data_IF_261464926801
#
_entry.id   IF_261464926801
#
_cell.length_a   1.000
_cell.length_b   1.000
_cell.length_c   1.000
_cell.angle_alpha   90.00
_cell.angle_beta   90.00
_cell.angle_gamma   90.00
#
_symmetry.space_group_name_H-M   'P 1'
#
loop_
_entity.id
_entity.type
_entity.pdbx_description
1 polymer ?
#
# COMPACT_ATOMS: atom_id res chain seq x y z
N UNK A 1 62.80 3.07 -7.09
CA UNK A 1 61.24 3.91 -7.34
C UNK A 1 60.42 4.33 -8.23
N UNK A 2 60.72 3.17 -9.37
CA UNK A 2 59.55 3.34 -10.79
C UNK A 2 58.55 2.11 -10.09
N UNK A 3 58.72 1.22 -9.32
CA UNK A 3 57.75 0.60 -8.99
C UNK A 3 56.27 1.06 -8.40
N UNK A 4 56.71 1.96 -7.23
CA UNK A 4 55.96 2.67 -6.65
C UNK A 4 54.48 3.74 -7.50
N UNK A 5 55.54 3.77 -8.38
CA UNK A 5 54.37 4.97 -9.25
C UNK A 5 53.46 4.29 -9.95
N UNK A 6 53.92 3.25 -10.56
CA UNK A 6 53.00 2.42 -11.19
C UNK A 6 51.74 1.67 -10.67
N UNK A 7 51.95 1.64 -9.22
CA UNK A 7 50.79 0.91 -8.53
C UNK A 7 50.00 2.64 -7.97
N UNK A 8 50.29 3.48 -7.84
CA UNK A 8 49.89 4.55 -7.57
C UNK A 8 48.55 5.14 -9.02
N UNK A 9 49.18 5.20 -10.36
CA UNK A 9 48.83 5.56 -11.43
C UNK A 9 47.56 4.08 -12.00
N UNK A 10 48.02 2.92 -11.31
CA UNK A 10 46.96 1.51 -11.12
C UNK A 10 45.50 1.95 -10.43
N UNK A 11 45.74 2.54 -9.00
CA UNK A 11 44.92 2.55 -8.25
C UNK A 11 44.72 3.86 -8.73
N UNK A 12 44.79 4.94 -9.09
CA UNK A 12 43.80 6.35 -9.56
C UNK A 12 43.24 6.07 -10.56
N UNK A 13 43.29 4.83 -11.01
CA UNK A 13 42.62 4.35 -12.72
C UNK A 13 41.42 3.43 -12.13
N UNK A 14 41.76 2.77 -11.05
CA UNK A 14 40.60 1.76 -11.03
C UNK A 14 39.92 2.61 -9.95
N UNK A 15 40.04 3.53 -9.08
CA UNK A 15 39.49 4.54 -8.30
C UNK A 15 38.45 5.09 -9.41
N UNK A 16 38.81 5.94 -10.51
CA UNK A 16 38.04 6.73 -11.59
C UNK A 16 37.00 6.01 -12.18
N UNK A 17 37.77 4.58 -12.49
CA UNK A 17 36.20 3.73 -12.98
C UNK A 17 35.30 3.33 -12.14
N UNK A 18 35.38 3.17 -10.79
CA UNK A 18 34.28 2.93 -9.84
C UNK A 18 33.38 3.99 -9.87
N UNK A 19 34.00 5.38 -9.65
CA UNK A 19 33.73 6.91 -9.38
C UNK A 19 32.32 6.96 -10.85
N UNK A 20 32.38 6.23 -11.85
CA UNK A 20 32.12 6.83 -13.36
C UNK A 20 30.51 5.72 -13.14
N UNK A 21 31.09 4.33 -12.81
CA UNK A 21 30.25 2.87 -12.30
C UNK A 21 28.68 3.28 -11.34
N UNK A 22 29.28 4.13 -10.47
CA UNK A 22 28.36 4.14 -9.20
C UNK A 22 27.09 5.61 -9.83
N UNK A 23 27.44 5.95 -10.63
CA UNK A 23 26.40 7.42 -11.30
C UNK A 23 25.28 7.08 -12.28
N UNK A 24 24.91 5.84 -12.19
CA UNK A 24 23.53 5.60 -13.42
C UNK A 24 22.63 4.58 -12.52
N UNK A 25 23.09 4.43 -11.67
CA UNK A 25 21.57 3.98 -11.17
C UNK A 25 20.49 4.71 -10.25
N UNK A 26 20.18 5.95 -11.37
CA UNK A 26 18.81 6.34 -10.86
C UNK A 26 17.79 6.03 -11.55
N UNK A 27 17.27 5.05 -10.60
CA UNK A 27 16.19 4.50 -11.36
C UNK A 27 15.05 5.78 -12.05
N UNK A 28 14.91 5.70 -13.38
CA UNK A 28 14.34 6.65 -14.10
C UNK A 28 12.80 5.93 -13.67
N UNK A 29 11.50 7.08 -13.52
CA UNK A 29 10.27 6.94 -13.51
C UNK A 29 9.71 6.22 -14.19
N UNK A 30 9.33 5.48 -13.92
CA UNK A 30 8.47 4.28 -15.67
C UNK A 30 7.87 5.64 -15.81
N UNK A 31 7.69 5.49 -17.27
CA UNK A 31 7.09 6.43 -18.47
C UNK A 31 5.55 5.46 -18.71
N UNK A 32 4.49 6.05 -18.20
CA UNK A 32 3.22 5.32 -18.38
C UNK A 32 3.03 5.23 -19.76
N UNK A 33 2.85 3.89 -19.97
CA UNK A 33 2.43 3.23 -21.28
C UNK A 33 1.53 4.30 -22.26
N UNK A 34 1.36 3.77 -23.71
CA UNK A 34 0.36 4.87 -24.26
C UNK A 34 -0.78 4.12 -23.98
N UNK A 35 -1.42 3.20 -23.87
CA UNK A 35 -2.88 2.63 -22.96
C UNK A 35 -3.23 3.18 -21.96
N UNK A 36 -1.90 3.22 -20.70
CA UNK A 36 -2.61 3.52 -19.53
C UNK A 36 -2.75 5.41 -19.75
N UNK A 37 -2.17 6.40 -20.53
CA UNK A 37 -2.26 7.29 -20.89
C UNK A 37 -3.64 7.80 -21.07
N UNK A 38 -4.02 6.78 -22.34
CA UNK A 38 -5.63 6.72 -22.86
C UNK A 38 -6.43 6.79 -21.77
N UNK A 39 -6.12 5.83 -21.14
CA UNK A 39 -7.53 5.42 -19.93
C UNK A 39 -7.26 6.54 -19.01
N UNK A 40 -6.09 7.24 -18.54
CA UNK A 40 -6.15 8.20 -17.24
C UNK A 40 -7.02 9.52 -18.36
N UNK A 41 -7.20 9.39 -19.10
CA UNK A 41 -7.49 10.35 -20.07
C UNK A 41 -9.20 10.43 -20.27
N UNK A 42 -9.16 9.13 -20.50
CA UNK A 42 -10.96 8.61 -20.53
C UNK A 42 -11.30 8.97 -19.03
N UNK A 43 -10.56 8.67 -17.96
CA UNK A 43 -10.82 8.89 -16.61
C UNK A 43 -11.37 9.98 -16.23
N UNK A 44 -10.28 11.02 -16.64
CA UNK A 44 -10.57 12.14 -16.47
C UNK A 44 -11.69 13.05 -16.98
N UNK A 45 -12.29 12.66 -18.16
CA UNK A 45 -13.33 13.08 -18.87
C UNK A 45 -14.52 12.81 -18.37
N UNK A 46 -14.60 11.55 -17.05
CA UNK A 46 -15.54 10.70 -16.95
C UNK A 46 -16.02 11.01 -15.61
N UNK A 47 -15.18 11.08 -14.80
CA UNK A 47 -14.85 10.95 -13.22
C UNK A 47 -14.69 12.32 -13.32
N UNK A 48 -15.12 13.30 -12.16
CA UNK A 48 -14.71 14.19 -11.55
C UNK A 48 -14.57 14.68 -9.75
N UNK A 49 -13.88 14.83 -9.57
CA UNK A 49 -13.98 14.90 -8.12
C UNK A 49 -13.32 14.05 -7.38
N UNK A 50 -12.67 13.29 -7.86
CA UNK A 50 -11.91 12.04 -7.15
C UNK A 50 -11.50 12.43 -6.15
N UNK A 51 -11.84 11.61 -4.85
CA UNK A 51 -10.99 11.84 -3.58
C UNK A 51 -10.52 10.64 -2.84
N UNK A 52 -9.36 10.68 -3.01
CA UNK A 52 -8.76 9.56 -2.04
C UNK A 52 -8.77 9.68 -0.59
N UNK A 53 -9.51 8.23 0.12
CA UNK A 53 -10.36 8.42 1.38
C UNK A 53 -9.16 7.71 2.44
N UNK A 54 -8.39 7.08 1.55
CA UNK A 54 -7.41 6.07 2.46
C UNK A 54 -5.86 6.50 2.57
N UNK A 55 -5.28 6.78 3.36
CA UNK A 55 -3.73 7.23 3.34
C UNK A 55 -2.71 6.32 4.02
N UNK A 56 -3.55 5.14 5.14
CA UNK A 56 -2.70 5.06 6.33
C UNK A 56 -2.77 3.37 5.91
N UNK A 57 -1.17 2.42 6.23
CA UNK A 57 -1.65 1.42 5.49
C UNK A 57 -0.68 1.30 4.65
N UNK A 58 0.14 -0.53 4.61
CA UNK A 58 0.67 -0.78 3.22
C UNK A 58 -0.30 -0.34 1.82
N UNK A 59 -1.27 -1.16 2.40
CA UNK A 59 -2.31 -0.90 1.17
C UNK A 59 -4.03 -0.86 1.52
N UNK A 60 -5.05 -0.16 1.25
CA UNK A 60 -6.25 -0.65 1.45
C UNK A 60 -7.04 -1.67 0.15
N UNK A 61 -8.22 -2.17 0.47
CA UNK A 61 -8.58 -2.92 -0.72
C UNK A 61 -10.32 -3.18 -0.74
N UNK A 62 -11.48 -4.24 -0.76
CA UNK A 62 -12.46 -3.65 -1.03
C UNK A 62 -12.97 -3.33 0.22
N UNK A 63 -14.27 -2.25 0.01
CA UNK A 63 -14.93 -1.77 0.99
C UNK A 63 -16.06 -1.13 0.44
N UNK A 64 -17.29 -0.73 1.24
CA UNK A 64 -18.48 -0.48 1.38
C UNK A 64 -19.00 0.67 2.12
N UNK A 65 -19.90 1.24 1.86
CA UNK A 65 -20.75 2.63 2.26
C UNK A 65 -21.91 1.92 3.38
N UNK A 66 -22.34 3.18 4.18
CA UNK A 66 -23.37 2.57 5.20
C UNK A 66 -24.40 2.88 3.87
N UNK A 67 -25.83 2.59 4.07
CA UNK A 67 -26.88 3.01 3.30
C UNK A 67 -27.30 4.36 3.60
N UNK A 68 -27.11 5.20 4.80
CA UNK A 68 -26.82 6.77 4.54
C UNK A 68 -25.29 7.28 4.08
N UNK A 69 -24.45 6.44 3.74
CA UNK A 69 -22.89 6.83 3.05
C UNK A 69 -22.52 7.76 4.28
N UNK A 70 -22.83 7.77 5.32
CA UNK A 70 -21.84 8.51 6.37
C UNK A 70 -20.70 7.52 6.92
N UNK A 71 -20.38 6.25 6.86
CA UNK A 71 -19.47 5.52 6.85
C UNK A 71 -19.07 4.55 5.77
N UNK A 72 -18.13 4.23 6.07
CA UNK A 72 -17.29 3.41 5.08
C UNK A 72 -16.96 2.00 5.92
N UNK A 73 -16.86 0.54 5.58
CA UNK A 73 -16.34 -0.66 5.98
C UNK A 73 -15.24 -0.76 4.79
N UNK A 74 -14.21 -1.47 5.17
CA UNK A 74 -13.02 -1.54 4.23
C UNK A 74 -12.16 -2.78 5.05
N UNK A 75 -11.20 -3.06 4.32
CA UNK A 75 -9.56 -3.82 4.66
C UNK A 75 -8.52 -3.16 4.43
N UNK A 76 -7.64 -3.47 5.04
CA UNK A 76 -6.34 -2.58 4.99
C UNK A 76 -5.70 -3.11 6.06
N UNK A 77 -4.00 -3.10 5.50
CA UNK A 77 -2.74 -3.98 6.26
C UNK A 77 -2.74 -2.38 6.27
N UNK A 78 -2.54 -2.88 8.30
CA UNK A 78 -2.25 -1.71 8.72
C UNK A 78 -1.28 -2.05 9.69
N UNK A 79 -1.34 -3.39 10.49
CA UNK A 79 -0.77 -4.05 11.45
C UNK A 79 0.80 -4.84 11.20
N UNK A 80 1.68 -3.73 11.85
CA UNK A 80 2.81 -4.47 11.77
C UNK A 80 3.31 -5.81 12.03
N UNK A 81 2.22 -6.76 13.37
CA UNK A 81 2.45 -7.98 13.62
C UNK A 81 1.08 -8.81 12.77
N UNK A 82 0.29 -8.10 11.94
CA UNK A 82 -0.50 -9.03 10.94
C UNK A 82 -0.30 -8.12 9.99
N UNK A 83 0.13 -9.32 9.13
CA UNK A 83 0.30 -8.54 7.57
C UNK A 83 -0.85 -9.34 6.67
N UNK A 84 -2.26 -9.42 7.55
CA UNK A 84 -3.04 -9.26 6.86
C UNK A 84 -4.13 -8.73 6.75
N UNK A 85 -4.99 -8.32 5.58
CA UNK A 85 -6.42 -7.28 5.69
C UNK A 85 -7.28 -7.81 7.07
N UNK A 86 -7.52 -6.49 7.70
CA UNK A 86 -7.62 -6.34 8.53
C UNK A 86 -9.46 -5.65 8.44
N UNK A 87 -10.17 -5.22 9.14
CA UNK A 87 -11.36 -4.78 8.55
C UNK A 87 -11.34 -3.25 9.53
N UNK A 88 -11.71 -2.04 9.19
CA UNK A 88 -11.84 -0.90 9.68
C UNK A 88 -13.26 -0.10 9.19
N UNK A 89 -13.47 0.34 9.95
CA UNK A 89 -14.60 1.67 9.94
C UNK A 89 -14.43 2.97 9.97
N UNK A 90 -14.70 3.62 9.00
CA UNK A 90 -14.53 5.24 8.41
C UNK A 90 -15.50 5.82 8.69
N UNK A 91 -15.37 7.14 9.36
CA UNK A 91 -16.41 7.83 9.62
C UNK A 91 -16.15 9.04 8.28
N UNK A 92 -17.03 9.09 7.52
CA UNK A 92 -16.24 9.97 6.37
C UNK A 92 -16.38 11.36 6.18
N UNK A 93 -17.44 11.86 7.30
CA UNK A 93 -17.31 13.32 7.83
C UNK A 93 -15.60 14.31 7.96
N UNK A 94 -15.59 13.01 9.56
CA UNK A 94 -14.21 13.36 9.68
C UNK A 94 -12.71 12.92 9.42
N UNK A 95 -13.31 11.44 8.51
CA UNK A 95 -11.98 10.76 8.40
C UNK A 95 -11.26 9.98 9.48
N UNK A 96 -12.27 9.40 10.80
CA UNK A 96 -11.90 8.69 11.86
C UNK A 96 -11.58 7.66 11.90
N UNK A 97 -11.05 6.70 11.37
CA UNK A 97 -10.77 5.23 11.12
C UNK A 97 -10.32 4.43 12.68
N UNK A 98 -11.00 3.18 12.70
CA UNK A 98 -10.51 2.22 14.12
C UNK A 98 -10.59 0.87 13.38
N UNK A 99 -10.36 0.17 13.86
CA UNK A 99 -10.64 -1.53 13.57
C UNK A 99 -11.45 -2.33 13.81
N UNK A 100 -12.28 -2.70 13.52
CA UNK A 100 -13.33 -3.46 13.88
C UNK A 100 -13.14 -5.09 14.37
N UNK A 101 -12.53 -5.79 13.18
CA UNK A 101 -11.80 -6.90 13.30
C UNK A 101 -11.05 -7.12 14.75
N UNK A 102 -10.61 -8.45 15.20
CA UNK A 102 -9.95 -8.50 16.29
C UNK A 102 -8.87 -8.63 16.09
N UNK A 103 -7.98 -8.40 14.53
CA UNK A 103 -6.36 -8.49 14.92
C UNK A 103 -5.58 -9.36 14.14
N UNK A 104 -6.41 -10.83 14.68
CA UNK A 104 -5.84 -12.15 14.43
C UNK A 104 -6.39 -12.74 13.47
N UNK A 105 -5.60 -13.26 12.72
CA UNK A 105 -6.04 -14.21 11.61
C UNK A 105 -6.20 -13.35 10.55
N UNK A 106 -7.16 -14.05 9.17
CA UNK A 106 -7.58 -12.88 7.93
C UNK A 106 -9.01 -12.30 8.24
N UNK A 107 -9.12 -11.80 7.27
CA UNK A 107 -10.20 -10.86 7.40
C UNK A 107 -10.53 -10.41 6.21
N UNK A 108 -12.35 -11.02 5.56
CA UNK A 108 -12.81 -10.43 3.96
C UNK A 108 -14.09 -10.02 4.13
N UNK A 109 -14.51 -9.24 3.22
CA UNK A 109 -15.96 -9.10 2.48
C UNK A 109 -16.70 -8.72 3.85
N UNK A 110 -16.56 -7.88 4.12
CA UNK A 110 -17.46 -6.72 5.20
C UNK A 110 -18.31 -6.13 4.34
N UNK A 111 -19.69 -5.57 5.32
CA UNK A 111 -20.78 -5.46 5.13
C UNK A 111 -21.47 -4.88 6.66
N UNK A 112 -21.67 -2.86 6.25
CA UNK A 112 -22.44 -2.49 7.40
C UNK A 112 -24.12 -2.90 6.89
N UNK A 113 -24.51 -3.06 8.04
CA UNK A 113 -26.09 -3.58 8.07
C UNK A 113 -26.99 -2.20 7.61
N UNK A 114 -28.13 -2.26 7.00
CA UNK A 114 -29.17 -0.76 6.75
C UNK A 114 -29.63 -0.23 8.13
N UNK A 115 -29.49 -0.53 8.90
CA UNK A 115 -29.80 0.10 10.49
C UNK A 115 -28.41 0.83 10.92
N UNK A 116 -27.00 0.43 10.13
CA UNK A 116 -25.96 1.23 10.88
C UNK A 116 -25.82 1.12 12.06
N UNK A 117 -25.98 -0.54 12.87
CA UNK A 117 -25.58 -0.35 14.22
C UNK A 117 -24.68 -1.76 13.90
N UNK A 118 -24.75 -2.41 12.99
CA UNK A 118 -24.05 -4.11 12.91
C UNK A 118 -23.19 -4.13 11.54
N UNK A 119 -22.08 -4.48 12.04
CA UNK A 119 -21.18 -5.07 10.50
C UNK A 119 -20.84 -6.46 10.97
N UNK A 120 -21.01 -7.46 9.53
CA UNK A 120 -21.03 -8.61 9.32
C UNK A 120 -19.75 -8.47 8.55
N UNK A 121 -18.52 -9.76 9.16
CA UNK A 121 -17.33 -9.66 8.20
C UNK A 121 -17.11 -10.96 8.07
N UNK A 122 -16.14 -11.98 7.27
CA UNK A 122 -15.53 -13.52 7.26
C UNK A 122 -14.09 -13.39 7.89
N UNK A 123 -14.21 -13.86 8.69
CA UNK A 123 -12.96 -14.09 9.76
C UNK A 123 -12.16 -15.70 9.72
N UNK A 124 -10.69 -15.65 10.31
CA UNK A 124 -10.21 -17.50 10.66
C UNK A 124 -9.76 -16.90 11.89
N UNK A 125 -10.03 -15.94 13.02
CA UNK A 125 -9.44 -16.20 14.33
C UNK A 125 -9.91 -17.16 14.67
N UNK A 126 -10.54 -18.00 14.92
CA UNK A 126 -11.28 -19.27 15.81
C UNK A 126 -10.17 -20.40 14.94
N UNK A 127 -9.43 -20.38 13.95
CA UNK A 127 -8.44 -21.21 13.72
C UNK A 127 -7.20 -21.07 14.86
N UNK A 128 -7.10 -22.57 15.53
CA UNK A 128 -6.16 -22.46 16.35
C UNK A 128 -5.17 -22.02 16.31
N UNK A 129 -4.08 -22.26 14.92
CA UNK A 129 -3.07 -21.87 13.94
C UNK A 129 -3.11 -20.49 13.31
N UNK A 130 -4.22 -19.54 13.77
CA UNK A 130 -4.49 -18.43 13.10
C UNK A 130 -3.04 -17.51 13.83
N UNK A 131 -2.43 -17.65 14.42
CA UNK A 131 -1.25 -16.61 14.99
C UNK A 131 -0.24 -16.98 14.23
N UNK A 132 0.06 -18.32 14.46
CA UNK A 132 1.25 -18.88 13.47
C UNK A 132 1.11 -19.02 12.10
N UNK A 133 0.23 -18.68 11.51
CA UNK A 133 -0.06 -18.41 10.04
C UNK A 133 -0.09 -16.81 9.61
N UNK A 134 -0.18 -16.67 10.71
CA UNK A 134 0.20 -14.87 10.38
C UNK A 134 1.43 -14.26 10.34
#
# INVERSE_FOLDING_TARGET
MFMKLMHLLRAAWCLLVVAVLSRQLVAQPASKSPEMQSDAKLQDRLLTEIRQLTFTGKRAGEGYFSSDGKRMVFQSERDPENPFFQIFLMDRETGDTHRISPGVGKTTCAWIHPDNHRVLFASTQFDPEAINKQ
#
